data_IF_420832722008
#
_entry.id   IF_420832722008
#
_cell.length_a   1.000
_cell.length_b   1.000
_cell.length_c   1.000
_cell.angle_alpha   90.00
_cell.angle_beta   90.00
_cell.angle_gamma   90.00
#
_symmetry.space_group_name_H-M   'P 1'
#
loop_
_entity.id
_entity.type
_entity.pdbx_description
1 polymer ?
#
# COMPACT_ATOMS: atom_id res chain seq x y z
N UNK A 1 13.03 -21.16 -14.41
CA UNK A 1 13.20 -21.11 -13.23
C UNK A 1 12.44 -22.26 -12.44
N UNK A 2 13.34 -23.19 -11.46
CA UNK A 2 13.79 -24.06 -11.04
C UNK A 2 11.61 -24.35 -10.92
N UNK A 3 11.09 -25.60 -11.24
CA UNK A 3 9.83 -25.24 -11.37
C UNK A 3 9.18 -25.88 -9.75
N UNK A 4 10.07 -26.36 -9.02
CA UNK A 4 9.88 -27.20 -7.96
C UNK A 4 9.95 -26.58 -6.71
N UNK A 5 11.07 -25.73 -6.62
CA UNK A 5 11.28 -24.60 -5.62
C UNK A 5 10.16 -23.25 -5.15
N UNK A 6 10.36 -22.64 -5.98
CA UNK A 6 8.94 -21.33 -6.30
C UNK A 6 7.86 -21.92 -5.94
N UNK A 7 7.17 -22.78 -6.30
CA UNK A 7 5.85 -23.59 -6.49
C UNK A 7 5.31 -24.10 -5.28
N UNK A 8 6.47 -24.08 -4.21
CA UNK A 8 6.51 -24.47 -3.10
C UNK A 8 6.26 -23.55 -1.62
N UNK A 9 7.45 -23.14 -2.16
CA UNK A 9 7.58 -21.52 -0.95
C UNK A 9 7.18 -20.07 -0.94
N UNK A 10 6.51 -20.01 -2.50
CA UNK A 10 5.83 -18.68 -2.69
C UNK A 10 4.91 -18.39 -1.75
N UNK A 11 3.71 -19.88 -2.25
CA UNK A 11 2.52 -19.78 -1.60
C UNK A 11 2.71 -19.87 0.31
N UNK A 12 3.55 -20.61 0.49
CA UNK A 12 4.07 -20.78 1.93
C UNK A 12 4.18 -19.24 2.63
N UNK A 13 5.05 -18.31 1.59
CA UNK A 13 5.70 -17.03 2.26
C UNK A 13 4.57 -16.60 2.31
N UNK A 14 3.59 -16.32 1.37
CA UNK A 14 2.40 -15.33 0.96
C UNK A 14 1.52 -15.69 2.38
N UNK A 15 1.24 -17.11 2.56
CA UNK A 15 0.10 -17.21 3.84
C UNK A 15 0.79 -16.59 4.96
N UNK A 16 2.04 -17.11 5.59
CA UNK A 16 2.99 -16.37 6.56
C UNK A 16 3.14 -15.06 6.61
N UNK A 17 3.01 -14.02 5.45
CA UNK A 17 3.12 -12.43 5.69
C UNK A 17 1.68 -12.36 5.81
N UNK A 18 0.52 -12.83 4.72
CA UNK A 18 -0.94 -12.43 5.52
C UNK A 18 -1.48 -12.58 6.93
N UNK A 19 -1.21 -13.95 7.63
CA UNK A 19 -1.24 -14.04 8.98
C UNK A 19 -0.34 -13.45 9.75
N UNK A 20 1.03 -12.97 9.43
CA UNK A 20 1.79 -11.87 10.00
C UNK A 20 0.90 -10.37 10.58
N UNK A 21 0.18 -9.83 8.61
CA UNK A 21 -0.52 -8.59 8.62
C UNK A 21 -1.78 -9.17 10.00
N UNK A 22 -2.21 -10.45 9.61
CA UNK A 22 -3.20 -10.12 10.22
C UNK A 22 -3.42 -10.63 12.01
N UNK A 23 -2.28 -10.68 12.23
CA UNK A 23 -1.47 -10.40 13.75
C UNK A 23 -1.87 -8.86 14.38
N UNK A 24 -1.20 -8.08 13.28
CA UNK A 24 -1.43 -6.43 13.71
C UNK A 24 -2.69 -6.09 13.94
N UNK A 25 -3.59 -6.84 13.82
CA UNK A 25 -5.24 -5.98 13.32
C UNK A 25 -5.51 -6.44 14.39
N UNK A 26 -6.54 -5.27 14.64
CA UNK A 26 -7.32 -5.98 16.62
C UNK A 26 -9.05 -5.32 16.16
N UNK A 27 -9.65 -6.04 16.80
CA UNK A 27 -10.92 -5.42 17.04
C UNK A 27 -11.23 -3.99 17.56
N UNK A 28 -10.63 -3.45 18.19
CA UNK A 28 -10.43 -2.36 18.74
C UNK A 28 -10.21 -1.05 17.74
N UNK A 29 -9.45 -1.48 16.86
CA UNK A 29 -9.14 -0.62 15.76
C UNK A 29 -10.50 -0.23 15.11
N UNK A 30 -11.15 -0.75 15.35
CA UNK A 30 -12.92 -0.88 14.41
C UNK A 30 -13.91 0.02 15.10
N UNK A 31 -13.56 -0.43 16.38
CA UNK A 31 -14.14 0.04 17.39
C UNK A 31 -14.00 1.92 17.46
N UNK A 32 -12.59 2.26 16.85
CA UNK A 32 -12.71 3.63 17.06
C UNK A 32 -13.07 4.16 15.41
N UNK A 33 -13.82 3.55 14.48
CA UNK A 33 -14.74 3.98 13.44
C UNK A 33 -15.69 5.49 13.63
N UNK A 34 -16.69 5.19 14.94
CA UNK A 34 -17.28 5.69 14.82
C UNK A 34 -16.85 7.05 15.69
N UNK A 35 -15.52 7.00 16.29
CA UNK A 35 -14.98 8.36 16.85
C UNK A 35 -14.85 9.65 15.43
N UNK A 36 -14.29 9.25 14.39
CA UNK A 36 -13.96 9.74 13.62
C UNK A 36 -14.31 9.44 12.06
N UNK A 37 -16.02 9.22 11.92
CA UNK A 37 -16.61 8.54 10.84
C UNK A 37 -16.41 9.45 9.28
N UNK A 38 -16.41 10.79 9.37
CA UNK A 38 -16.71 12.14 8.41
C UNK A 38 -14.49 11.55 7.68
N UNK A 39 -13.74 11.58 8.72
CA UNK A 39 -12.36 11.59 8.17
C UNK A 39 -11.92 10.28 7.56
N UNK A 40 -12.28 9.00 8.41
CA UNK A 40 -12.26 8.12 8.03
C UNK A 40 -12.73 7.24 6.89
N UNK A 41 -13.77 8.03 6.19
CA UNK A 41 -14.75 7.62 5.46
C UNK A 41 -14.15 8.69 3.96
N UNK A 42 -13.69 10.12 3.92
CA UNK A 42 -12.73 10.40 2.99
C UNK A 42 -11.34 10.09 2.76
N UNK A 43 -10.73 9.79 3.70
CA UNK A 43 -8.96 8.70 3.09
C UNK A 43 -9.59 7.62 2.87
N UNK A 44 -10.62 6.94 2.88
CA UNK A 44 -10.98 5.75 2.10
C UNK A 44 -11.39 5.95 0.76
N UNK A 45 -12.37 6.44 0.72
CA UNK A 45 -12.99 7.40 -0.45
C UNK A 45 -11.37 7.72 -1.20
N UNK A 46 -10.43 8.82 -1.09
CA UNK A 46 -9.08 8.91 -1.59
C UNK A 46 -8.81 7.69 -1.81
N UNK A 47 -8.07 6.78 -1.30
CA UNK A 47 -7.34 5.76 -1.73
C UNK A 47 -8.27 4.41 -2.43
N UNK A 48 -9.17 4.25 -2.20
CA UNK A 48 -9.60 2.83 -2.72
C UNK A 48 -10.41 3.28 -3.52
N UNK A 49 -10.55 4.51 -4.15
CA UNK A 49 -11.32 5.05 -5.09
C UNK A 49 -10.58 5.97 -6.73
N UNK A 50 -10.14 7.57 -5.69
CA UNK A 50 -9.37 8.69 -6.31
C UNK A 50 -8.18 7.53 -6.89
N UNK A 51 -7.40 7.43 -5.91
CA UNK A 51 -5.92 7.15 -6.18
C UNK A 51 -5.68 5.88 -7.13
N UNK A 52 -6.33 4.77 -7.15
CA UNK A 52 -6.50 3.58 -8.40
C UNK A 52 -7.01 4.62 -9.89
N UNK A 53 -7.79 5.47 -9.54
CA UNK A 53 -8.18 6.50 -10.99
C UNK A 53 -7.20 7.14 -11.04
N UNK A 54 -6.61 8.21 -10.27
CA UNK A 54 -5.43 8.82 -10.67
C UNK A 54 -4.07 7.76 -11.42
N UNK A 55 -4.02 6.61 -10.95
CA UNK A 55 -2.49 5.56 -11.29
C UNK A 55 -3.19 5.31 -12.59
N UNK A 56 -4.83 4.85 -13.10
CA UNK A 56 -5.16 4.61 -14.35
C UNK A 56 -4.88 5.51 -15.18
N UNK A 57 -5.03 7.07 -14.95
CA UNK A 57 -4.96 7.90 -15.79
C UNK A 57 -3.89 8.05 -16.58
N UNK A 58 -2.45 8.10 -14.85
CA UNK A 58 -1.26 7.83 -14.95
C UNK A 58 -0.53 7.15 -16.20
N UNK A 59 -1.25 5.86 -16.20
CA UNK A 59 -0.77 4.68 -16.96
C UNK A 59 -1.40 4.88 -18.68
N UNK A 60 -2.50 5.17 -18.87
CA UNK A 60 -2.73 5.63 -20.25
C UNK A 60 -2.23 7.19 -20.76
N UNK A 61 -2.03 8.08 -19.93
CA UNK A 61 -1.78 9.42 -20.42
C UNK A 61 0.64 9.43 -20.51
N UNK A 62 1.43 8.20 -19.98
CA UNK A 62 2.17 7.81 -20.27
C UNK A 62 2.49 6.63 -20.80
N UNK A 63 1.66 6.21 -21.53
CA UNK A 63 1.34 5.14 -21.67
C UNK A 63 2.33 3.60 -21.80
N UNK A 64 1.91 3.52 -20.61
CA UNK A 64 2.80 2.41 -19.57
C UNK A 64 2.91 1.20 -20.35
N UNK A 65 3.98 0.13 -20.57
CA UNK A 65 3.81 -0.90 -20.96
C UNK A 65 2.89 -1.54 -20.02
N UNK A 66 2.06 -2.71 -20.53
CA UNK A 66 0.88 -3.26 -19.66
C UNK A 66 1.26 -4.01 -18.74
N UNK A 67 1.95 -4.58 -18.22
CA UNK A 67 3.12 -5.33 -17.24
C UNK A 67 3.24 -4.22 -16.09
N UNK A 68 3.96 -3.31 -16.47
CA UNK A 68 4.10 -1.99 -15.22
C UNK A 68 3.26 -1.12 -15.36
N UNK A 69 2.16 -0.96 -16.08
CA UNK A 69 0.93 -0.62 -16.27
C UNK A 69 -0.41 -1.23 -14.71
N UNK A 70 -0.38 -2.87 -14.81
CA UNK A 70 -0.55 -3.43 -14.33
C UNK A 70 0.29 -2.83 -12.56
N UNK A 71 1.08 -3.59 -12.57
CA UNK A 71 2.33 -3.20 -11.46
C UNK A 71 1.72 -1.66 -10.43
N UNK A 72 1.54 -0.72 -11.03
CA UNK A 72 1.38 0.39 -10.68
C UNK A 72 -0.10 0.42 -10.16
N UNK A 73 -1.48 -0.10 -11.01
CA UNK A 73 -2.62 -0.33 -10.32
C UNK A 73 -2.47 -1.21 -9.08
N UNK A 74 -1.83 -1.89 -9.33
CA UNK A 74 -1.39 -3.32 -7.84
C UNK A 74 -0.98 -2.44 -6.42
N UNK A 75 -0.21 -1.20 -6.96
CA UNK A 75 0.49 -0.75 -6.13
C UNK A 75 -0.50 0.53 -5.48
N UNK A 76 -1.27 1.27 -6.24
CA UNK A 76 -1.93 2.00 -5.78
C UNK A 76 -3.23 1.64 -4.92
N UNK A 77 -3.79 0.22 -5.54
CA UNK A 77 -4.72 -0.59 -4.99
C UNK A 77 -4.49 -0.88 -3.37
N UNK A 78 -2.85 -1.06 -2.88
CA UNK A 78 -2.23 -1.53 -2.09
C UNK A 78 -2.67 -0.67 -0.75
N UNK A 79 -2.87 -0.96 0.56
CA UNK A 79 -3.33 -0.48 1.87
C UNK A 79 -2.46 0.06 2.48
N UNK A 80 -2.57 1.44 3.06
CA UNK A 80 -1.27 2.28 3.64
C UNK A 80 0.15 1.19 4.60
N UNK A 81 0.88 1.34 4.35
CA UNK A 81 2.23 0.80 4.84
C UNK A 81 2.10 0.88 6.38
N UNK A 82 3.25 -0.13 7.01
CA UNK A 82 3.25 -0.13 8.62
C UNK A 82 4.26 1.24 9.28
N UNK A 83 5.12 1.22 8.20
CA UNK A 83 6.50 3.01 7.93
C UNK A 83 4.92 4.54 8.05
N UNK A 84 3.84 4.52 7.41
CA UNK A 84 2.62 5.24 7.92
C UNK A 84 2.82 6.33 8.67
N UNK A 85 2.50 5.08 10.28
CA UNK A 85 2.27 5.27 11.53
C UNK A 85 3.39 6.11 12.40
N UNK A 86 4.57 5.66 11.68
CA UNK A 86 6.09 6.13 12.35
C UNK A 86 6.17 7.44 11.45
N UNK A 87 5.78 7.99 10.34
CA UNK A 87 5.89 9.55 9.57
C UNK A 87 5.09 10.05 10.30
N UNK A 88 3.25 9.57 10.70
CA UNK A 88 2.68 10.19 11.06
C UNK A 88 3.03 10.85 12.93
N UNK A 89 3.82 9.83 13.70
CA UNK A 89 4.50 10.15 14.59
C UNK A 89 5.67 11.62 14.60
N UNK A 90 6.27 11.11 13.69
CA UNK A 90 7.44 11.97 13.39
C UNK A 90 7.15 13.81 13.30
N UNK A 91 6.22 13.45 11.89
CA UNK A 91 5.51 15.30 11.36
C UNK A 91 4.26 15.50 12.10
N UNK A 92 4.06 15.21 13.41
CA UNK A 92 3.05 15.15 14.49
C UNK A 92 1.36 15.35 13.84
N UNK A 93 1.08 14.21 13.18
CA UNK A 93 -0.32 13.76 12.70
C UNK A 93 -1.28 13.04 13.70
N UNK A 94 -2.22 12.75 13.31
CA UNK A 94 -2.67 12.07 14.32
C UNK A 94 -2.22 10.11 14.44
N UNK A 95 -1.37 9.71 15.03
CA UNK A 95 -1.39 8.55 14.93
C UNK A 95 -2.35 7.11 15.35
N UNK A 96 -3.42 8.30 16.42
CA UNK A 96 -3.95 6.76 16.55
C UNK A 96 -5.37 6.42 15.06
N UNK A 97 -5.57 7.83 14.98
CA UNK A 97 -6.09 7.60 13.80
C UNK A 97 -5.63 6.71 12.60
N UNK A 98 -3.93 7.60 12.07
CA UNK A 98 -3.27 6.86 11.09
C UNK A 98 -3.34 5.09 11.60
N UNK A 99 -2.99 4.45 12.70
CA UNK A 99 -3.12 2.99 12.81
C UNK A 99 -5.07 2.65 12.85
N UNK A 100 -5.71 3.34 13.08
CA UNK A 100 -7.44 3.08 12.71
C UNK A 100 -7.73 3.04 11.34
N UNK A 101 -6.98 3.86 10.17
CA UNK A 101 -7.04 3.80 8.97
C UNK A 101 -6.53 2.74 8.68
N UNK A 102 -5.26 2.35 8.61
CA UNK A 102 -4.23 1.54 7.96
C UNK A 102 -4.85 -0.01 8.22
N UNK A 103 -5.47 -0.43 9.55
CA UNK A 103 -6.45 -1.46 9.96
C UNK A 103 -7.26 -1.33 8.94
N UNK A 104 -8.12 -0.38 9.07
CA UNK A 104 -9.91 -0.77 8.21
C UNK A 104 -9.38 -1.00 6.86
N UNK A 105 -8.24 -0.12 6.47
CA UNK A 105 -8.21 -0.27 5.05
C UNK A 105 -7.41 -1.43 4.12
N UNK A 106 -6.47 -1.90 5.08
CA UNK A 106 -5.94 -3.18 5.12
C UNK A 106 -7.23 -4.55 4.94
N UNK A 107 -7.93 -4.01 5.73
CA UNK A 107 -9.12 -5.31 5.78
C UNK A 107 -9.70 -5.10 4.43
N UNK A 108 -10.58 -3.56 4.06
CA UNK A 108 -11.30 -3.35 3.12
C UNK A 108 -10.04 -4.04 1.36
N UNK A 109 -9.12 -3.37 1.74
CA UNK A 109 -7.75 -4.03 0.73
C UNK A 109 -7.87 -5.54 0.21
N UNK A 110 -8.11 -6.37 1.14
CA UNK A 110 -8.38 -7.70 0.82
C UNK A 110 -9.11 -8.08 -0.12
N UNK A 111 -10.91 -7.42 0.11
CA UNK A 111 -11.77 -7.72 -0.80
C UNK A 111 -11.50 -6.53 -2.29
N UNK A 112 -11.24 -5.39 -1.75
CA UNK A 112 -11.40 -4.58 -3.30
C UNK A 112 -10.00 -4.79 -3.97
N UNK A 113 -8.83 -4.89 -3.76
CA UNK A 113 -7.54 -5.47 -4.37
C UNK A 113 -7.64 -6.66 -5.25
N UNK A 114 -8.01 -7.64 -5.33
CA UNK A 114 -8.42 -8.53 -6.38
C UNK A 114 -9.28 -8.16 -7.71
N UNK A 115 -10.00 -7.10 -7.21
CA UNK A 115 -11.17 -6.17 -8.15
C UNK A 115 -10.46 -5.49 -9.22
N UNK A 116 -9.41 -4.50 -8.37
CA UNK A 116 -8.90 -3.51 -9.23
C UNK A 116 -7.95 -4.42 -10.00
N UNK A 117 -7.00 -5.39 -9.39
CA UNK A 117 -6.36 -6.00 -10.54
C UNK A 117 -6.70 -6.96 -11.19
N UNK A 118 -7.87 -7.40 -11.32
CA UNK A 118 -8.78 -8.28 -12.48
C UNK A 118 -9.08 -6.60 -13.50
N UNK A 119 -9.79 -5.88 -12.79
CA UNK A 119 -10.25 -4.46 -14.03
C UNK A 119 -8.47 -4.42 -14.27
N UNK A 120 -8.01 -4.22 -14.23
CA UNK A 120 -6.81 -3.69 -14.46
C UNK A 120 -5.38 -4.39 -16.05
N UNK A 121 -5.79 -6.07 -15.00
CA UNK A 121 -5.35 -6.96 -16.12
C UNK A 121 -6.21 -7.14 -17.31
N UNK A 122 -7.66 -7.17 -17.32
CA UNK A 122 -8.54 -7.38 -18.10
C UNK A 122 -8.38 -6.13 -18.96
N UNK A 123 -7.77 -4.83 -18.88
CA UNK A 123 -7.83 -3.50 -19.64
C UNK A 123 -6.50 -3.29 -20.29
N UNK A 124 -5.10 -3.41 -19.59
CA UNK A 124 -4.09 -3.71 -19.91
C UNK A 124 -3.53 -4.48 -21.33
N UNK A 125 -4.08 -5.82 -20.47
CA UNK A 125 -3.57 -7.07 -21.09
C UNK A 125 -4.60 -8.12 -22.50
N UNK A 126 -5.76 -7.94 -22.53
CA UNK A 126 -6.60 -8.28 -23.14
C UNK A 126 -6.35 -8.47 -25.12
N UNK A 127 -5.07 -7.42 -25.23
CA UNK A 127 -4.81 -7.80 -26.60
C UNK A 127 -4.65 -8.93 -27.02
N UNK A 128 -4.20 -9.96 -27.00
CA UNK A 128 -4.34 -11.37 -27.34
C UNK A 128 -4.74 -12.50 -26.34
N UNK A 129 -6.23 -12.90 -27.02
CA UNK A 129 -6.76 -14.26 -26.62
C UNK A 129 -7.60 -13.91 -25.52
N UNK A 130 -9.11 -15.11 -25.73
CA UNK A 130 -9.83 -15.58 -25.12
C UNK A 130 -9.97 -15.56 -23.38
N UNK A 131 -9.57 -14.61 -22.76
CA UNK A 131 -9.32 -13.88 -21.12
C UNK A 131 -10.64 -13.92 -21.09
N UNK A 132 -11.20 -14.98 -20.51
CA UNK A 132 -12.63 -15.29 -19.89
C UNK A 132 -12.40 -14.39 -18.54
N UNK A 133 -13.24 -13.81 -18.20
CA UNK A 133 -13.10 -13.29 -16.34
C UNK A 133 -12.05 -14.85 -15.55
N UNK A 134 -11.49 -14.58 -15.18
CA UNK A 134 -10.91 -15.72 -14.44
C UNK A 134 -11.14 -15.75 -12.58
N UNK A 135 -12.47 -15.80 -12.62
CA UNK A 135 -13.13 -15.23 -11.19
C UNK A 135 -12.34 -16.73 -10.30
N UNK A 136 -12.31 -17.63 -11.18
CA UNK A 136 -11.80 -18.80 -10.49
C UNK A 136 -10.07 -18.22 -9.72
N UNK A 137 -9.52 -18.02 -10.42
CA UNK A 137 -8.33 -16.55 -9.61
C UNK A 137 -8.36 -15.73 -8.61
N UNK A 138 -9.13 -15.04 -9.30
CA UNK A 138 -9.92 -14.27 -7.89
C UNK A 138 -10.02 -14.69 -6.75
N UNK A 139 -11.09 -16.01 -6.84
CA UNK A 139 -11.58 -16.55 -5.58
C UNK A 139 -10.07 -17.01 -4.97
N UNK A 140 -8.94 -17.71 -5.98
CA UNK A 140 -7.72 -18.12 -5.07
C UNK A 140 -6.87 -16.73 -4.38
N UNK A 141 -7.13 -16.25 -5.10
CA UNK A 141 -6.33 -14.82 -4.47
C UNK A 141 -6.86 -14.39 -2.95
N UNK A 142 -8.24 -13.94 -3.27
CA UNK A 142 -8.91 -14.02 -2.44
C UNK A 142 -9.11 -14.79 -1.36
N UNK A 143 -8.80 -16.21 -1.31
CA UNK A 143 -9.46 -16.98 -0.07
C UNK A 143 -7.94 -17.20 0.66
N UNK A 144 -6.70 -16.85 -0.31
CA UNK A 144 -5.10 -17.15 0.30
C UNK A 144 -4.71 -16.18 0.78
N UNK A 145 -5.55 -14.94 0.74
CA UNK A 145 -5.31 -13.61 1.40
C UNK A 145 -5.83 -13.69 2.74
N UNK A 146 -7.59 -13.83 2.78
CA UNK A 146 -8.25 -13.82 3.41
C UNK A 146 -7.90 -14.80 4.82
N UNK A 147 -8.23 -16.22 4.73
CA UNK A 147 -7.98 -17.08 5.10
C UNK A 147 -6.85 -16.88 6.64
N UNK A 148 -5.24 -17.08 6.02
CA UNK A 148 -4.33 -16.44 6.91
C UNK A 148 -4.24 -14.92 7.39
N UNK A 149 -5.44 -13.92 7.04
CA UNK A 149 -5.93 -12.92 7.79
C UNK A 149 -6.71 -13.26 9.29
N UNK A 150 -7.36 -13.54 8.58
CA UNK A 150 -8.54 -14.46 9.45
C UNK A 150 -7.81 -15.05 10.61
N UNK A 151 -7.06 -16.14 10.06
CA UNK A 151 -6.04 -16.81 11.64
C UNK A 151 -5.16 -16.30 12.01
N UNK A 152 -4.31 -15.31 11.44
CA UNK A 152 -3.79 -14.40 12.38
C UNK A 152 -4.53 -13.17 13.62
N UNK A 153 -5.69 -12.72 12.97
CA UNK A 153 -6.90 -12.00 13.87
C UNK A 153 -6.90 -13.20 15.48
N UNK A 154 -7.69 -14.09 14.83
CA UNK A 154 -7.83 -14.90 15.94
C UNK A 154 -6.53 -15.41 16.94
N UNK A 155 -5.64 -15.71 16.24
CA UNK A 155 -4.54 -15.83 17.07
C UNK A 155 -4.13 -14.85 17.87
N UNK A 156 -3.86 -13.78 17.07
CA UNK A 156 -4.28 -12.16 18.16
C UNK A 156 -5.01 -11.89 18.93
N UNK A 157 -6.67 -12.95 18.80
CA UNK A 157 -7.30 -12.52 19.52
C UNK A 157 -7.23 -13.56 21.07
N UNK A 158 -6.93 -14.21 21.02
CA UNK A 158 -6.42 -15.49 21.60
C UNK A 158 -4.97 -15.60 22.44
N UNK A 159 -4.48 -15.12 21.49
CA UNK A 159 -2.97 -15.41 22.37
C UNK A 159 -2.11 -14.12 22.31
N UNK A 160 -2.65 -12.42 22.90
CA UNK A 160 -2.09 -10.72 22.46
C UNK A 160 -0.36 -10.73 22.68
N UNK A 161 -0.02 -11.83 23.50
CA UNK A 161 1.45 -11.62 23.86
C UNK A 161 2.07 -11.89 22.67
N UNK A 162 1.80 -13.31 22.36
CA UNK A 162 2.63 -14.08 21.69
C UNK A 162 2.60 -13.58 20.44
N UNK A 163 1.18 -12.94 20.05
CA UNK A 163 0.97 -12.19 18.47
C UNK A 163 2.02 -10.66 18.63
N UNK A 164 1.62 -9.84 19.25
CA UNK A 164 3.52 -9.23 19.71
C UNK A 164 4.73 -9.67 19.28
N UNK A 165 4.99 -10.61 19.80
CA UNK A 165 6.19 -10.85 19.72
C UNK A 165 6.74 -11.38 18.49
N UNK A 166 5.27 -12.35 17.56
CA UNK A 166 6.40 -13.27 16.52
C UNK A 166 5.41 -12.52 15.50
N UNK A 167 4.52 -11.48 15.25
CA UNK A 167 4.23 -10.77 14.29
C UNK A 167 5.45 -10.21 13.39
N UNK A 168 6.39 -9.34 14.39
CA UNK A 168 7.56 -9.02 13.49
C UNK A 168 8.35 -9.58 12.77
N UNK A 169 8.59 -10.78 13.42
CA UNK A 169 9.54 -11.10 12.45
C UNK A 169 9.18 -12.20 11.72
N UNK A 170 7.96 -12.39 12.21
CA UNK A 170 7.00 -13.34 10.54
C UNK A 170 7.24 -12.56 9.46
N UNK A 171 7.04 -10.92 9.73
CA UNK A 171 6.77 -9.92 8.41
C UNK A 171 8.19 -9.85 7.70
N UNK A 172 8.87 -9.62 8.86
CA UNK A 172 10.47 -9.47 8.55
C UNK A 172 11.03 -10.64 7.50
N UNK A 173 10.98 -11.74 7.95
CA UNK A 173 11.56 -12.88 7.72
C UNK A 173 10.35 -12.97 6.05
N UNK A 174 9.23 -12.67 6.11
CA UNK A 174 8.68 -12.71 4.59
C UNK A 174 8.74 -11.69 3.70
N UNK A 175 9.55 -10.17 3.70
CA UNK A 175 9.90 -9.60 3.50
C UNK A 175 11.08 -9.72 2.67
N UNK A 176 12.09 -10.22 3.68
CA UNK A 176 13.37 -10.95 3.02
C UNK A 176 13.45 -11.65 2.36
N UNK A 177 12.74 -12.83 2.45
CA UNK A 177 12.54 -14.17 1.25
C UNK A 177 12.38 -13.18 0.17
N UNK A 178 11.17 -12.40 -0.10
CA UNK A 178 10.18 -12.15 -0.93
C UNK A 178 11.54 -11.18 -1.88
N UNK A 179 12.20 -10.40 -1.35
CA UNK A 179 13.05 -9.11 -1.72
C UNK A 179 14.17 -9.54 -2.23
N UNK A 180 14.51 -10.90 -1.63
CA UNK A 180 16.05 -12.04 -2.26
C UNK A 180 14.82 -12.35 -3.02
N UNK A 181 13.72 -12.87 -3.94
CA UNK A 181 13.53 -12.90 -4.88
C UNK A 181 13.32 -12.49 -5.90
N UNK A 182 13.44 -10.96 -5.77
CA UNK A 182 12.87 -9.89 -6.45
C UNK A 182 14.04 -9.69 -6.92
N UNK A 183 15.48 -9.27 -6.33
CA UNK A 183 16.78 -8.84 -6.20
C UNK A 183 17.29 -10.08 -7.37
N UNK A 184 17.05 -11.32 -7.27
CA UNK A 184 17.76 -12.50 -8.00
C UNK A 184 16.52 -12.06 -9.10
N UNK A 185 15.49 -11.94 -9.41
CA UNK A 185 14.86 -11.50 -10.18
C UNK A 185 15.22 -10.53 -11.74
N UNK A 186 15.50 -9.61 -10.68
CA UNK A 186 16.19 -8.20 -10.99
C UNK A 186 17.84 -8.54 -11.09
N UNK A 187 18.46 -9.05 -10.89
CA UNK A 187 19.83 -9.24 -11.42
C UNK A 187 19.76 -10.60 -12.79
N UNK A 188 18.81 -11.27 -12.91
CA UNK A 188 18.75 -11.88 -14.02
C UNK A 188 18.34 -10.82 -15.10
N UNK A 189 17.32 -9.72 -14.80
CA UNK A 189 16.98 -8.96 -15.78
C UNK A 189 17.98 -7.46 -15.64
N UNK A 190 18.96 -7.50 -15.26
CA UNK A 190 19.84 -6.34 -14.97
C UNK A 190 19.96 -5.06 -16.09
N UNK A 191 20.15 -6.06 -17.44
CA UNK A 191 20.02 -5.16 -19.00
C UNK A 191 19.26 -4.41 -19.20
N UNK A 192 18.00 -4.49 -18.28
CA UNK A 192 16.75 -4.09 -18.62
C UNK A 192 16.47 -3.18 -17.63
N UNK A 193 17.02 -2.81 -16.32
CA UNK A 193 16.60 -2.19 -15.44
C UNK A 193 16.66 -0.33 -15.61
N UNK A 194 17.85 0.06 -16.67
CA UNK A 194 17.71 1.27 -16.96
C UNK A 194 16.51 1.77 -17.42
N UNK A 195 16.14 0.79 -18.69
CA UNK A 195 14.43 0.69 -19.26
C UNK A 195 13.94 0.99 -18.19
N UNK A 196 13.53 -0.24 -17.38
CA UNK A 196 12.51 -0.03 -16.07
C UNK A 196 12.46 1.22 -15.85
N UNK A 197 13.32 2.00 -15.29
CA UNK A 197 13.57 3.57 -14.58
C UNK A 197 12.64 4.21 -15.44
N UNK A 198 13.27 4.12 -16.72
CA UNK A 198 12.87 4.98 -17.78
C UNK A 198 11.57 4.81 -17.84
N UNK A 199 10.89 3.73 -17.83
CA UNK A 199 9.31 3.32 -18.51
C UNK A 199 8.49 3.69 -17.46
N UNK A 200 8.94 3.64 -15.87
CA UNK A 200 7.66 3.70 -14.58
C UNK A 200 8.12 4.71 -14.17
N UNK A 201 9.76 5.02 -14.32
CA UNK A 201 10.11 6.13 -12.86
C UNK A 201 9.51 7.52 -12.57
N UNK A 202 8.71 7.97 -13.93
CA UNK A 202 7.93 9.21 -13.84
C UNK A 202 7.02 8.58 -12.96
N UNK A 203 6.43 7.67 -13.60
CA UNK A 203 5.09 7.22 -13.14
C UNK A 203 4.35 7.16 -11.90
N UNK A 204 5.86 6.38 -11.35
CA UNK A 204 5.83 6.16 -9.52
C UNK A 204 6.28 6.91 -8.93
N UNK A 205 6.78 8.34 -9.45
CA UNK A 205 7.08 9.33 -8.82
C UNK A 205 6.24 10.56 -8.64
N UNK A 206 5.21 10.56 -9.72
CA UNK A 206 4.12 11.04 -10.33
C UNK A 206 2.51 10.67 -8.81
N UNK A 207 2.84 9.31 -9.14
CA UNK A 207 1.56 8.27 -8.06
C UNK A 207 1.85 8.90 -6.34
N UNK A 208 3.32 8.78 -6.19
CA UNK A 208 3.50 9.28 -4.74
C UNK A 208 3.59 10.51 -4.57
N UNK A 209 3.91 11.72 -5.29
CA UNK A 209 3.37 12.97 -5.18
C UNK A 209 2.14 13.00 -5.15
N UNK A 210 1.40 12.72 -5.44
CA UNK A 210 0.01 12.60 -5.82
C UNK A 210 -1.21 12.11 -4.63
N UNK A 211 -0.63 11.24 -4.41
CA UNK A 211 -0.89 10.39 -3.02
C UNK A 211 -0.80 11.03 -1.73
N UNK A 212 0.43 11.42 -1.62
CA UNK A 212 0.40 12.86 -0.44
C UNK A 212 0.05 13.99 -0.82
N UNK A 213 -0.40 14.48 -2.09
CA UNK A 213 -0.85 15.86 -1.93
C UNK A 213 -2.65 15.79 -1.65
N UNK A 214 -3.01 14.64 -2.62
CA UNK A 214 -4.39 14.75 -2.55
C UNK A 214 -4.85 13.99 -0.78
N UNK A 215 -3.75 13.23 -0.15
CA UNK A 215 -3.88 12.97 1.38
C UNK A 215 -4.05 13.79 2.63
N UNK A 216 -3.24 14.58 1.90
CA UNK A 216 -3.04 16.17 2.68
C UNK A 216 -4.64 17.19 2.04
N UNK A 217 -4.39 17.60 0.83
CA UNK A 217 -5.36 18.49 0.85
C UNK A 217 -6.77 18.19 0.46
N UNK A 218 -7.37 16.58 0.14
CA UNK A 218 -8.62 16.52 0.55
C UNK A 218 -9.40 16.55 1.40
N UNK A 219 -8.49 16.25 3.03
CA UNK A 219 -9.17 16.34 4.00
C UNK A 219 -9.17 18.01 4.70
N UNK A 220 -8.32 18.84 4.27
CA UNK A 220 -8.29 19.66 4.94
C UNK A 220 -9.83 20.81 3.93
N UNK A 221 -9.62 20.59 3.03
CA UNK A 221 -10.84 21.25 1.45
C UNK A 221 -11.96 20.67 2.50
N UNK A 222 -11.87 19.45 2.71
CA UNK A 222 -13.60 19.02 3.30
C UNK A 222 -13.67 19.18 4.75
N UNK A 223 -12.64 20.24 5.55
CA UNK A 223 -12.57 21.10 7.18
C UNK A 223 -12.01 19.86 8.32
N UNK A 224 -11.04 18.90 8.19
CA UNK A 224 -10.66 18.55 9.07
C UNK A 224 -9.22 18.68 9.21
N UNK A 225 -9.48 18.86 10.74
CA UNK A 225 -8.51 19.30 11.28
C UNK A 225 -6.87 18.95 11.16
N UNK A 226 -6.17 19.84 11.02
CA UNK A 226 -4.33 19.85 9.95
C UNK A 226 -3.67 18.61 10.64
N UNK A 227 -3.94 18.28 11.81
CA UNK A 227 -3.15 17.11 12.93
C UNK A 227 -3.72 15.78 12.20
N UNK A 228 -5.33 15.77 11.72
CA UNK A 228 -6.10 14.19 11.23
C UNK A 228 -5.65 14.76 9.80
N UNK A 229 -5.51 15.43 9.15
CA UNK A 229 -5.04 15.59 7.58
C UNK A 229 -3.59 14.84 6.98
N UNK A 230 -2.55 15.40 8.27
CA UNK A 230 -1.68 14.56 8.09
C UNK A 230 -1.31 13.59 8.47
N UNK A 231 -2.34 12.35 9.12
CA UNK A 231 -2.53 11.23 9.11
C UNK A 231 -2.84 10.61 7.89
N UNK A 232 -3.53 10.95 7.22
CA UNK A 232 -4.38 10.85 5.96
C UNK A 232 -3.28 11.04 5.20
N UNK A 233 -2.82 12.14 4.88
CA UNK A 233 -1.30 12.28 4.38
C UNK A 233 -0.44 11.12 4.54
N UNK A 234 0.19 10.50 5.20
CA UNK A 234 1.14 9.44 5.55
C UNK A 234 0.28 7.82 5.43
N UNK A 235 -1.02 7.43 5.36
CA UNK A 235 -1.46 6.71 5.31
C UNK A 235 -1.98 6.03 3.95
N UNK A 236 -2.04 7.55 2.85
CA UNK A 236 -2.25 7.03 1.24
C UNK A 236 -0.98 7.73 0.90
N UNK A 237 -0.19 8.19 1.19
CA UNK A 237 1.43 8.43 1.00
C UNK A 237 2.08 7.22 0.79
N UNK A 238 1.78 6.98 2.23
CA UNK A 238 2.77 5.41 2.11
C UNK A 238 2.34 4.22 1.97
N UNK A 239 2.55 3.31 0.86
CA UNK A 239 1.46 2.24 0.74
C UNK A 239 2.42 1.08 1.41
N UNK A 240 1.93 -0.05 1.72
CA UNK A 240 2.20 -1.14 1.66
C UNK A 240 2.94 -2.25 0.48
N UNK A 241 3.91 -1.39 0.09
CA UNK A 241 4.88 -1.98 -1.34
C UNK A 241 5.27 -3.69 -0.92
N UNK A 242 5.48 -3.74 0.36
CA UNK A 242 5.59 -5.65 0.52
C UNK A 242 4.04 -6.35 -0.10
N UNK A 243 2.99 -5.57 -0.01
CA UNK A 243 2.04 -6.56 -0.57
C UNK A 243 1.84 -6.47 -1.84
N UNK A 244 2.01 -5.26 -2.25
CA UNK A 244 1.95 -5.52 -4.03
C UNK A 244 2.92 -6.27 -4.28
N UNK A 245 4.29 -6.31 -3.98
CA UNK A 245 5.43 -7.41 -4.05
C UNK A 245 4.74 -8.93 -4.11
N UNK A 246 4.17 -8.93 -2.88
CA UNK A 246 3.80 -10.76 -2.79
C UNK A 246 2.86 -10.77 -3.64
N UNK A 247 2.10 -10.15 -3.91
CA UNK A 247 0.63 -10.34 -5.10
C UNK A 247 1.27 -10.43 -6.76
N UNK A 248 1.89 -9.72 -6.69
CA UNK A 248 2.82 -9.20 -8.01
C UNK A 248 3.68 -10.96 -8.42
N UNK A 249 4.08 -11.13 -7.42
CA UNK A 249 5.36 -12.43 -7.40
C UNK A 249 5.02 -13.57 -7.17
N UNK A 250 4.00 -13.93 -5.96
CA UNK A 250 3.62 -15.16 -5.47
C UNK A 250 2.05 -15.59 -5.99
N UNK A 251 1.35 -14.42 -6.42
CA UNK A 251 0.09 -14.59 -7.10
C UNK A 251 -0.13 -14.55 -8.74
N UNK A 252 0.74 -12.98 -9.42
CA UNK A 252 0.44 -13.15 -10.19
C UNK A 252 1.72 -13.91 -11.11
N UNK A 253 2.20 -14.10 -10.20
CA UNK A 253 4.09 -14.85 -11.26
C UNK A 253 4.49 -14.16 -12.10
N UNK A 254 4.60 -12.58 -11.80
CA UNK A 254 5.10 -12.01 -12.81
C UNK A 254 6.11 -10.57 -12.11
N UNK A 255 7.32 -10.91 -12.50
CA UNK A 255 8.13 -9.47 -11.42
C UNK A 255 8.19 -8.91 -12.23
N UNK A 256 7.85 -8.52 -13.16
CA UNK A 256 7.52 -7.19 -13.84
C UNK A 256 6.16 -6.69 -13.29
N UNK A 257 5.40 -6.81 -12.98
CA UNK A 257 4.42 -6.25 -12.31
C UNK A 257 4.85 -5.46 -11.00
N UNK A 258 6.11 -6.21 -10.54
CA UNK A 258 6.18 -5.97 -8.95
C UNK A 258 7.40 -4.69 -9.16
N UNK A 259 8.13 -4.49 -10.17
CA UNK A 259 8.82 -3.11 -10.19
C UNK A 259 8.63 -2.10 -9.98
N UNK A 260 7.29 -1.46 -10.45
CA UNK A 260 6.75 -0.42 -9.85
C UNK A 260 6.51 -0.27 -8.17
N UNK A 261 6.11 -1.28 -7.36
CA UNK A 261 6.50 -0.93 -6.10
C UNK A 261 7.79 -1.48 -5.61
N UNK A 262 8.73 -2.10 -6.60
CA UNK A 262 10.28 -1.21 -5.48
C UNK A 262 10.62 0.13 -6.21
N UNK A 263 10.22 0.70 -7.27
CA UNK A 263 11.13 2.34 -7.47
C UNK A 263 9.88 2.58 -6.66
N UNK A 264 8.52 2.73 -6.48
CA UNK A 264 7.93 3.50 -5.80
C UNK A 264 8.12 3.26 -3.96
N UNK A 265 9.25 2.53 -3.66
CA UNK A 265 9.65 2.72 -2.69
C UNK A 265 10.60 3.24 -1.74
N UNK A 266 11.26 3.95 -3.50
CA UNK A 266 12.66 4.70 -3.22
C UNK A 266 12.28 6.55 -3.09
N UNK A 267 10.51 6.78 -3.99
CA UNK A 267 9.94 7.96 -3.87
C UNK A 267 9.76 8.18 -2.91
N UNK A 268 8.59 7.14 -2.27
CA UNK A 268 7.86 6.54 -0.98
C UNK A 268 8.49 7.75 0.18
N UNK A 269 9.43 7.19 0.45
CA UNK A 269 10.45 7.32 1.70
C UNK A 269 10.91 8.92 1.51
N UNK A 270 11.62 9.55 0.73
CA UNK A 270 12.06 10.84 0.24
C UNK A 270 10.87 11.52 -0.20
N UNK A 271 10.34 11.80 -1.01
CA UNK A 271 8.59 12.59 -0.62
C UNK A 271 8.07 12.61 0.66
N UNK A 272 8.13 11.26 1.12
CA UNK A 272 7.14 11.79 2.35
C UNK A 272 8.31 12.37 3.50
N UNK A 273 9.20 12.32 3.39
CA UNK A 273 10.27 13.02 4.37
C UNK A 273 10.35 14.58 4.31
N UNK A 274 10.20 14.96 2.98
CA UNK A 274 10.48 16.30 2.21
C UNK A 274 8.73 16.96 2.18
N UNK A 275 7.89 16.35 2.26
CA UNK A 275 6.53 16.59 2.49
C UNK A 275 6.21 16.73 3.89
N UNK A 276 6.16 15.55 4.19
CA UNK A 276 6.13 16.02 5.92
C UNK A 276 7.48 17.20 6.84
N UNK A 277 8.43 17.81 6.06
CA UNK A 277 9.26 18.24 6.59
C UNK A 277 8.34 19.99 6.38
N UNK A 278 7.64 20.20 4.97
CA UNK A 278 7.30 21.02 4.82
C UNK A 278 5.71 21.53 4.70
N UNK A 279 4.99 20.61 5.89
CA UNK A 279 3.24 20.52 6.39
C UNK A 279 3.54 20.85 7.33
N UNK A 280 4.71 20.26 8.49
CA UNK A 280 5.15 20.45 9.89
C UNK A 280 6.11 21.97 10.07
N UNK A 281 6.35 22.50 9.29
CA UNK A 281 7.25 24.09 9.66
C UNK A 281 5.92 25.53 9.37
N UNK A 282 5.03 24.90 8.52
CA UNK A 282 3.89 25.62 8.72
C UNK A 282 2.99 26.04 10.21
N UNK A 283 2.80 24.71 10.81
CA UNK A 283 2.32 25.35 12.16
C UNK A 283 3.35 25.78 13.19
N UNK A 284 4.18 25.96 12.73
CA UNK A 284 5.30 27.11 13.64
C UNK A 284 4.96 28.61 13.55
N UNK A 285 4.61 28.80 12.15
CA UNK A 285 4.53 29.99 12.01
C UNK A 285 3.05 30.47 12.20
N UNK A 286 2.25 29.41 12.23
CA UNK A 286 0.59 30.13 12.63
C UNK A 286 0.66 30.49 14.09
N UNK A 287 0.74 29.15 15.05
CA UNK A 287 0.92 29.66 16.44
C UNK A 287 1.39 30.80 16.84
N UNK A 288 2.75 30.96 16.20
CA UNK A 288 3.38 32.23 16.56
C UNK A 288 2.68 33.27 15.96
N UNK A 289 1.92 33.57 15.25
CA UNK A 289 1.32 34.53 14.37
C UNK A 289 -0.08 34.97 16.03
N UNK A 290 -0.72 33.59 16.23
CA UNK A 290 -1.79 33.78 17.37
C UNK A 290 -1.10 34.23 18.72
N UNK A 291 0.32 33.94 19.01
CA UNK A 291 0.58 34.85 20.33
C UNK A 291 0.93 35.79 20.17
N UNK A 292 1.17 36.72 19.22
CA UNK A 292 1.48 37.63 18.94
C UNK A 292 0.53 38.77 19.43
N UNK A 293 -0.88 37.90 17.96
CA UNK A 293 -2.01 38.91 18.09
C UNK A 293 -2.62 38.68 19.78
N UNK A 294 -2.55 38.26 20.45
CA UNK A 294 -2.97 38.06 22.01
C UNK A 294 -1.65 39.02 22.79
N UNK A 295 -0.82 39.53 22.44
CA UNK A 295 -0.08 40.12 23.41
C UNK A 295 -0.30 42.22 22.88
#
# INVERSE_FOLDING_TARGET
MDSGFFSVFLPITLAIMMMGLGLELTIKDFLRLSRYPKVIFITLFAQLVLLPSVAFFICLILDLPALLAVGLMLLAASPGGPTANLFSYIYKGDVALNITLTAINTIISIFTLPFIINLSLHYFMSHDSNVTFPVEKIMQVFLITLIPVIMGMLLRAKFPNLSITVSRPMRLLSIGFLTILLIFAIFRERSNLVEYFANIGAATAILCFSSLFIGYCIPLLMGIPEKMARACTFEIGIHNTAIALTIAISVLNNVTMAIPAGIYTIFMYSFATIFGVLISRQQVVYSNKSRLSDL
#
